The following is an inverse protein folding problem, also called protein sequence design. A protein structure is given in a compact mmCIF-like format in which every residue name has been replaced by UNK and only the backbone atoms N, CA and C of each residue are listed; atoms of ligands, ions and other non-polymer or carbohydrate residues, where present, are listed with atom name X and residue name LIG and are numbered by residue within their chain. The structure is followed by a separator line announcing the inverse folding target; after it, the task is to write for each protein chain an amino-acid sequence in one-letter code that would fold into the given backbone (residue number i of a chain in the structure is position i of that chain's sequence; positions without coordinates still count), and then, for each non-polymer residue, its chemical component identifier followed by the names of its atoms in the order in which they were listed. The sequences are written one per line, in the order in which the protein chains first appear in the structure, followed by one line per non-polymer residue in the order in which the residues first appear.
data_IF_116154559874
#
_entry.id   IF_116154559874
#
_cell.length_a   1.000
_cell.length_b   1.000
_cell.length_c   1.000
_cell.angle_alpha   90.00
_cell.angle_beta   90.00
_cell.angle_gamma   90.00
#
_symmetry.space_group_name_H-M   'P 1'
#
loop_
_entity.id
_entity.type
_entity.pdbx_description
1 polymer ?
#
# COMPACT_ATOMS: atom_id res chain seq x y z
N UNK A 1 18.42 6.82 -21.83
CA UNK A 1 18.48 6.54 -20.52
C UNK A 1 17.20 7.01 -19.56
N UNK A 2 15.72 6.60 -19.79
CA UNK A 2 14.52 7.34 -19.37
C UNK A 2 14.53 7.50 -18.00
N UNK A 3 14.22 8.69 -17.58
CA UNK A 3 14.47 9.40 -16.15
C UNK A 3 13.17 8.55 -15.69
N UNK A 4 13.32 7.61 -14.86
CA UNK A 4 12.82 7.22 -13.67
C UNK A 4 12.40 8.33 -12.63
N UNK A 5 11.32 9.16 -13.23
CA UNK A 5 10.55 9.73 -12.13
C UNK A 5 10.89 9.38 -10.54
N UNK A 6 11.42 10.24 -9.85
CA UNK A 6 12.41 9.90 -8.72
C UNK A 6 10.64 10.87 -8.15
N UNK A 7 10.29 9.72 -7.01
CA UNK A 7 8.84 10.00 -6.09
C UNK A 7 8.99 10.73 -5.27
N UNK A 8 10.02 10.10 -4.49
CA UNK A 8 10.42 10.31 -3.07
C UNK A 8 12.29 10.12 -2.75
N UNK A 9 12.84 10.98 -2.06
CA UNK A 9 14.12 10.86 -1.24
C UNK A 9 14.14 10.61 -0.12
N UNK A 10 14.71 9.81 0.24
CA UNK A 10 14.97 8.99 2.02
C UNK A 10 16.52 9.11 2.37
N UNK A 11 16.32 9.18 3.32
CA UNK A 11 17.60 8.34 4.45
C UNK A 11 17.47 7.73 4.95
N UNK A 12 18.30 6.32 4.96
CA UNK A 12 18.46 5.00 5.20
C UNK A 12 19.41 4.81 5.75
N UNK A 13 20.00 4.87 7.06
CA UNK A 13 20.78 4.26 7.61
C UNK A 13 21.79 5.68 6.90
N UNK A 14 22.01 6.99 7.91
CA UNK A 14 22.70 7.44 7.26
C UNK A 14 22.83 8.05 5.49
N UNK A 15 22.44 7.05 4.41
CA UNK A 15 22.27 6.92 3.25
C UNK A 15 21.50 7.54 2.44
N UNK A 16 21.60 8.75 1.52
CA UNK A 16 20.51 9.06 0.81
C UNK A 16 20.16 7.78 -0.38
N UNK A 17 19.01 8.06 -0.81
CA UNK A 17 18.60 6.65 -1.50
C UNK A 17 17.17 7.31 -2.15
N UNK A 18 17.85 7.90 -3.77
CA UNK A 18 16.04 7.66 -4.52
C UNK A 18 14.91 6.75 -4.98
N UNK A 19 13.70 6.68 -4.65
CA UNK A 19 13.09 5.97 -4.86
C UNK A 19 11.81 6.22 -6.13
N UNK A 20 11.92 5.42 -7.03
CA UNK A 20 11.31 5.55 -8.02
C UNK A 20 9.39 5.41 -8.10
N UNK A 21 9.05 5.88 -8.24
CA UNK A 21 7.22 5.59 -8.86
C UNK A 21 6.82 3.96 -8.30
N UNK A 22 7.25 3.44 -9.69
CA UNK A 22 7.59 2.16 -9.53
C UNK A 22 8.14 0.82 -8.34
N UNK A 23 9.04 1.63 -7.69
CA UNK A 23 9.67 1.26 -6.22
C UNK A 23 9.08 1.31 -5.39
N UNK A 24 8.24 2.61 -5.08
CA UNK A 24 7.02 3.23 -3.83
C UNK A 24 5.93 1.67 -4.29
N UNK A 25 5.51 2.12 -5.34
CA UNK A 25 4.19 0.87 -5.57
C UNK A 25 4.18 -0.35 -5.41
N UNK A 26 5.45 -0.81 -5.62
CA UNK A 26 5.83 -2.27 -5.34
C UNK A 26 5.86 -2.89 -3.53
N UNK A 27 7.21 -1.42 -3.21
CA UNK A 27 6.86 -1.60 -1.39
C UNK A 27 5.73 -1.30 -1.02
N UNK A 28 4.66 -0.55 -1.54
CA UNK A 28 3.22 -0.51 -0.72
C UNK A 28 2.55 -1.78 -0.74
N UNK A 29 2.64 -2.14 -2.05
CA UNK A 29 2.07 -3.54 -2.72
C UNK A 29 1.71 -4.64 -1.21
N UNK A 30 3.83 -4.85 -1.32
CA UNK A 30 3.92 -5.86 -0.58
C UNK A 30 3.83 -5.66 1.74
N UNK A 31 4.19 -4.56 1.18
CA UNK A 31 3.60 -3.75 2.55
C UNK A 31 2.71 -4.50 3.55
N UNK A 32 0.98 -3.80 2.67
CA UNK A 32 0.28 -4.00 2.47
C UNK A 32 -0.70 -5.18 2.52
N UNK A 33 0.63 -6.60 1.66
CA UNK A 33 0.33 -8.08 1.78
C UNK A 33 0.15 -8.53 2.39
N UNK A 34 1.89 -8.13 3.17
CA UNK A 34 2.77 -9.02 3.88
C UNK A 34 1.44 -8.22 6.10
N UNK A 35 1.19 -7.06 5.47
CA UNK A 35 0.01 -6.73 6.80
C UNK A 35 -0.92 -7.71 6.46
N UNK A 36 -1.69 -7.77 6.02
CA UNK A 36 -3.16 -8.59 5.58
C UNK A 36 -3.09 -10.13 6.02
N UNK A 37 -1.36 -10.61 5.83
CA UNK A 37 -1.24 -12.18 5.63
C UNK A 37 -1.05 -12.30 7.27
N UNK A 38 -0.54 -11.50 7.48
CA UNK A 38 0.45 -11.93 9.22
C UNK A 38 -0.95 -11.21 9.98
N UNK A 39 -2.05 -10.49 9.86
CA UNK A 39 -3.60 -10.09 11.07
C UNK A 39 -4.09 -11.52 10.84
N UNK A 40 -4.70 -12.02 9.17
CA UNK A 40 -5.05 -13.26 9.07
C UNK A 40 -4.70 -14.65 9.79
N UNK A 41 -3.19 -15.22 9.96
CA UNK A 41 -2.19 -15.78 10.16
C UNK A 41 -3.18 -15.70 12.30
N UNK A 42 -2.44 -14.67 12.66
CA UNK A 42 -2.96 -13.99 14.13
C UNK A 42 -4.51 -14.21 14.24
N UNK A 43 -5.54 -14.66 13.01
CA UNK A 43 -6.95 -14.82 13.45
C UNK A 43 -7.63 -13.88 14.14
N UNK A 44 -7.12 -12.28 13.39
CA UNK A 44 -7.60 -11.09 13.80
C UNK A 44 -9.33 -11.05 13.20
N UNK A 45 -8.90 -11.78 11.73
CA UNK A 45 -10.79 -11.59 10.58
C UNK A 45 -10.53 -12.37 9.98
N UNK A 46 -11.51 -12.76 9.36
CA UNK A 46 -11.29 -13.95 8.25
C UNK A 46 -11.11 -12.85 6.70
N UNK A 47 -10.92 -13.64 5.52
CA UNK A 47 -10.64 -12.72 4.23
C UNK A 47 -11.61 -12.37 3.96
N UNK A 48 -12.69 -12.49 4.07
CA UNK A 48 -14.04 -11.90 3.40
C UNK A 48 -14.31 -10.87 4.54
N UNK A 49 -13.89 -10.43 5.43
CA UNK A 49 -14.23 -9.09 6.58
C UNK A 49 -13.61 -8.04 5.40
N UNK A 50 -12.14 -8.54 5.05
CA UNK A 50 -11.97 -7.60 4.37
C UNK A 50 -12.04 -7.31 3.21
N UNK A 51 -12.76 -8.07 2.49
CA UNK A 51 -13.41 -7.47 1.35
C UNK A 51 -14.98 -6.93 1.13
N UNK A 52 -15.60 -6.90 2.28
CA UNK A 52 -16.48 -6.49 2.83
C UNK A 52 -16.30 -4.71 3.04
N UNK A 53 -14.75 -4.84 3.96
CA UNK A 53 -14.75 -3.48 4.42
C UNK A 53 -14.12 -2.67 3.24
N UNK A 54 -13.75 -3.10 2.25
CA UNK A 54 -13.25 -2.25 0.83
C UNK A 54 -14.43 -1.82 0.20
N UNK A 55 -14.97 -2.71 0.11
CA UNK A 55 -16.59 -2.23 -0.93
C UNK A 55 -17.31 -1.61 -0.15
N UNK A 56 -17.11 -1.51 1.31
CA UNK A 56 -18.19 -0.18 2.38
C UNK A 56 -16.77 1.32 1.73
N UNK A 57 -15.92 0.92 2.09
CA UNK A 57 -14.78 2.11 1.89
C UNK A 57 -14.67 3.09 0.80
N UNK A 58 -14.99 1.70 -0.78
CA UNK A 58 -14.96 2.45 -1.99
C UNK A 58 -15.98 2.63 -1.91
N UNK A 59 -17.71 2.79 -1.50
CA UNK A 59 -18.87 3.15 -1.28
C UNK A 59 -18.99 4.85 -1.09
N UNK A 60 -17.94 4.47 0.10
CA UNK A 60 -18.05 5.91 1.30
C UNK A 60 -17.38 6.53 0.43
N UNK A 61 -15.95 6.67 -0.10
CA UNK A 61 -15.44 7.51 -0.93
C UNK A 61 -16.02 8.14 -2.27
N UNK A 62 -16.34 7.23 -3.04
CA UNK A 62 -17.24 7.42 -4.34
C UNK A 62 -18.80 8.05 -4.52
N UNK A 63 -19.31 8.03 -3.31
CA UNK A 63 -20.11 8.31 -3.17
C UNK A 63 -20.41 9.73 -2.96
N UNK A 64 -19.08 11.01 -2.78
CA UNK A 64 -19.29 12.45 -2.37
C UNK A 64 -18.33 12.50 -3.50
N UNK A 65 -18.48 11.87 -4.84
CA UNK A 65 -18.40 12.81 -6.52
C UNK A 65 -19.17 12.80 -6.58
N UNK A 66 -20.17 13.48 -6.58
CA UNK A 66 -21.87 13.89 -7.19
C UNK A 66 -21.86 15.55 -7.14
#
# INVERSE_FOLDING_TARGET
MDDKKVALRMVIDGKEREVSYEELALSNNLAQEALVRLLIEKKLFEPKELIDIMEKVKKERYRQAE
#
